data_IF_537528992492
#
_entry.id   IF_537528992492
#
_cell.length_a   1.000
_cell.length_b   1.000
_cell.length_c   1.000
_cell.angle_alpha   90.00
_cell.angle_beta   90.00
_cell.angle_gamma   90.00
#
_symmetry.space_group_name_H-M   'P 1'
#
loop_
_entity.id
_entity.type
_entity.pdbx_description
1 polymer ?
#
# COMPACT_ATOMS: atom_id res chain seq x y z
N UNK A 1 -72.50 -68.86 5.10
CA UNK A 1 -71.78 -69.58 4.30
C UNK A 1 -71.06 -68.25 3.28
N UNK A 2 -70.05 -67.90 3.08
CA UNK A 2 -68.84 -67.38 1.84
C UNK A 2 -69.48 -68.59 0.55
N UNK A 3 -70.59 -67.90 -0.08
CA UNK A 3 -70.97 -68.26 -1.23
C UNK A 3 -69.59 -67.96 -2.19
N UNK A 4 -68.93 -68.65 -2.71
CA UNK A 4 -68.36 -68.17 -3.82
C UNK A 4 -69.00 -67.99 -5.00
N UNK A 5 -69.71 -66.71 -5.18
CA UNK A 5 -70.62 -66.11 -6.19
C UNK A 5 -69.66 -65.29 -7.28
N UNK A 6 -70.17 -65.09 -8.42
CA UNK A 6 -69.32 -64.50 -9.74
C UNK A 6 -69.52 -62.96 -9.25
N UNK A 7 -70.76 -62.60 -8.42
CA UNK A 7 -70.65 -60.95 -7.63
C UNK A 7 -69.32 -60.68 -7.04
N UNK A 8 -68.17 -61.89 -6.12
CA UNK A 8 -67.39 -61.82 -5.26
C UNK A 8 -66.19 -61.49 -6.51
N UNK A 9 -66.33 -62.20 -7.94
CA UNK A 9 -64.93 -62.01 -8.38
C UNK A 9 -65.41 -60.57 -9.02
N UNK A 10 -66.65 -59.79 -9.52
CA UNK A 10 -67.05 -58.56 -9.73
C UNK A 10 -66.73 -57.54 -8.81
N UNK A 11 -66.73 -57.52 -7.51
CA UNK A 11 -66.19 -57.15 -6.66
C UNK A 11 -64.70 -56.56 -6.23
N UNK A 12 -64.21 -58.05 -6.31
CA UNK A 12 -62.64 -58.07 -6.25
C UNK A 12 -61.99 -57.42 -7.55
N UNK A 13 -62.46 -57.21 -8.79
CA UNK A 13 -62.18 -57.16 -9.81
C UNK A 13 -62.63 -55.18 -9.66
N UNK A 14 -63.83 -54.40 -9.11
CA UNK A 14 -64.12 -53.19 -8.91
C UNK A 14 -62.77 -52.66 -8.12
N UNK A 15 -62.59 -53.43 -6.54
CA UNK A 15 -61.57 -52.79 -5.53
C UNK A 15 -60.22 -52.57 -6.27
N UNK A 16 -59.60 -53.47 -7.18
CA UNK A 16 -58.28 -53.54 -7.58
C UNK A 16 -58.43 -52.51 -9.01
N UNK A 17 -59.87 -52.25 -9.43
CA UNK A 17 -59.71 -50.88 -10.48
C UNK A 17 -59.94 -49.57 -9.52
N UNK A 18 -60.13 -49.62 -8.71
CA UNK A 18 -60.68 -48.46 -7.88
C UNK A 18 -58.93 -48.25 -6.72
N UNK A 19 -58.62 -49.18 -6.42
CA UNK A 19 -57.02 -49.26 -5.85
C UNK A 19 -56.21 -48.26 -6.74
N UNK A 20 -55.89 -49.34 -8.24
CA UNK A 20 -55.34 -48.31 -9.48
C UNK A 20 -55.58 -47.19 -9.55
N UNK A 21 -56.93 -46.37 -9.51
CA UNK A 21 -57.35 -45.38 -10.42
C UNK A 21 -56.65 -44.59 -8.61
N UNK A 22 -56.93 -45.24 -7.86
CA UNK A 22 -56.49 -43.93 -6.41
C UNK A 22 -54.57 -44.22 -6.39
N UNK A 23 -54.22 -45.05 -6.65
CA UNK A 23 -52.49 -45.12 -6.84
C UNK A 23 -51.68 -44.18 -7.36
N UNK A 24 -52.62 -44.15 -9.16
CA UNK A 24 -52.14 -43.22 -9.95
C UNK A 24 -52.68 -41.48 -9.69
N UNK A 25 -53.44 -41.46 -9.48
CA UNK A 25 -54.53 -40.77 -9.21
C UNK A 25 -53.98 -39.82 -7.53
N UNK A 26 -54.28 -40.34 -6.46
CA UNK A 26 -53.54 -39.97 -5.42
C UNK A 26 -52.55 -40.24 -4.62
N UNK A 27 -51.93 -41.32 -4.23
CA UNK A 27 -50.63 -41.68 -3.61
C UNK A 27 -49.59 -41.46 -4.44
N UNK A 28 -49.13 -41.41 -5.76
CA UNK A 28 -48.24 -41.08 -6.51
C UNK A 28 -48.01 -39.53 -6.36
N UNK A 29 -49.06 -38.44 -7.17
CA UNK A 29 -48.65 -37.54 -6.95
C UNK A 29 -48.70 -36.64 -5.56
N UNK A 30 -49.28 -37.17 -4.71
CA UNK A 30 -49.10 -36.84 -2.90
C UNK A 30 -47.61 -37.16 -2.35
N UNK A 31 -47.10 -38.12 -2.85
CA UNK A 31 -46.04 -38.59 -2.57
C UNK A 31 -44.83 -37.78 -3.59
N UNK A 32 -45.09 -37.56 -4.90
CA UNK A 32 -44.16 -36.99 -5.31
C UNK A 32 -44.05 -35.88 -4.99
N UNK A 33 -44.83 -34.64 -4.49
CA UNK A 33 -44.80 -33.35 -3.56
C UNK A 33 -44.28 -33.13 -2.30
N UNK A 34 -44.13 -34.42 -1.67
CA UNK A 34 -43.64 -34.72 -0.25
C UNK A 34 -41.97 -34.72 -0.69
N UNK A 35 -41.99 -35.33 -1.45
CA UNK A 35 -39.96 -35.64 -2.22
C UNK A 35 -39.70 -34.19 -2.67
N UNK A 36 -40.80 -33.45 -3.50
CA UNK A 36 -40.32 -32.25 -3.94
C UNK A 36 -39.78 -31.28 -3.10
N UNK A 37 -40.93 -30.86 -1.68
CA UNK A 37 -40.71 -30.64 -0.51
C UNK A 37 -39.52 -30.59 0.38
N UNK A 38 -39.43 -31.94 0.54
CA UNK A 38 -37.73 -32.69 1.05
C UNK A 38 -36.76 -31.89 0.88
N UNK A 39 -36.70 -32.16 -0.90
CA UNK A 39 -35.55 -31.84 -2.14
C UNK A 39 -35.32 -30.81 -1.84
N UNK A 40 -36.68 -29.51 -1.42
CA UNK A 40 -36.09 -28.25 -2.06
C UNK A 40 -35.94 -27.66 -0.06
N UNK A 41 -36.30 -28.00 0.62
CA UNK A 41 -36.04 -27.61 2.20
C UNK A 41 -34.77 -28.04 2.51
N UNK A 42 -34.20 -29.05 2.05
CA UNK A 42 -32.66 -30.09 1.86
C UNK A 42 -31.77 -29.19 1.00
N UNK A 43 -32.07 -28.79 0.04
CA UNK A 43 -31.21 -27.77 -0.85
C UNK A 43 -31.09 -26.74 -0.39
N UNK A 44 -32.70 -26.09 -0.20
CA UNK A 44 -31.98 -24.13 0.79
C UNK A 44 -31.56 -24.24 1.33
N UNK A 45 -31.63 -25.24 2.78
CA UNK A 45 -30.08 -25.39 3.72
C UNK A 45 -29.07 -25.38 3.24
N UNK A 46 -28.80 -26.51 2.38
CA UNK A 46 -27.48 -26.93 1.72
C UNK A 46 -26.77 -25.68 1.71
N UNK A 47 -27.79 -25.15 0.65
CA UNK A 47 -27.22 -23.87 -0.07
C UNK A 47 -26.80 -22.58 1.11
N UNK A 48 -28.04 -22.49 1.31
CA UNK A 48 -27.35 -21.30 2.95
C UNK A 48 -26.36 -22.01 3.60
N UNK A 49 -26.26 -22.81 4.12
CA UNK A 49 -24.53 -24.14 4.82
C UNK A 49 -23.51 -23.47 3.91
N UNK A 50 -23.05 -23.51 2.52
CA UNK A 50 -22.36 -23.23 1.46
C UNK A 50 -22.32 -21.91 1.30
N UNK A 51 -23.08 -20.91 1.02
CA UNK A 51 -23.25 -19.65 1.77
C UNK A 51 -22.31 -18.90 2.62
N UNK A 52 -22.98 -19.38 3.82
CA UNK A 52 -22.38 -18.68 5.21
C UNK A 52 -20.96 -19.56 5.23
N UNK A 53 -20.74 -20.47 4.70
CA UNK A 53 -18.96 -20.74 4.54
C UNK A 53 -18.51 -20.09 3.84
N UNK A 54 -18.70 -19.78 2.59
CA UNK A 54 -18.23 -18.88 1.35
C UNK A 54 -17.90 -17.41 1.95
N UNK A 55 -18.96 -16.84 2.82
CA UNK A 55 -18.98 -15.55 2.96
C UNK A 55 -18.04 -15.77 3.98
N UNK A 56 -18.04 -16.39 5.27
CA UNK A 56 -16.52 -16.31 6.24
C UNK A 56 -15.57 -16.53 5.50
N UNK A 57 -14.98 -17.39 4.50
CA UNK A 57 -13.86 -17.42 3.82
C UNK A 57 -13.14 -16.21 3.16
N UNK A 58 -14.81 -15.74 2.20
CA UNK A 58 -14.64 -14.52 2.20
C UNK A 58 -14.08 -12.87 3.23
N UNK A 59 -14.78 -13.25 4.36
CA UNK A 59 -14.18 -12.50 5.26
C UNK A 59 -12.98 -12.39 5.87
N UNK A 60 -12.44 -13.69 6.22
CA UNK A 60 -11.07 -14.09 6.46
C UNK A 60 -10.27 -13.67 5.35
N UNK A 61 -10.64 -13.94 3.99
CA UNK A 61 -9.37 -13.30 3.26
C UNK A 61 -9.20 -11.99 2.82
N UNK A 62 -10.13 -11.22 2.97
CA UNK A 62 -10.37 -9.48 3.30
C UNK A 62 -9.61 -8.94 4.44
N UNK A 63 -10.05 -9.44 5.92
CA UNK A 63 -9.03 -9.22 6.51
C UNK A 63 -7.34 -9.21 6.55
N UNK A 64 -7.03 -10.31 6.06
CA UNK A 64 -5.64 -10.41 5.71
C UNK A 64 -4.98 -10.29 5.04
N UNK A 65 -5.95 -9.26 3.78
CA UNK A 65 -5.50 -8.48 2.55
C UNK A 65 -5.21 -7.58 3.58
N UNK A 66 -6.51 -6.84 3.79
CA UNK A 66 -6.44 -5.59 4.78
C UNK A 66 -5.16 -5.47 5.84
N UNK A 67 -5.08 -6.54 6.13
CA UNK A 67 -3.81 -6.52 7.30
C UNK A 67 -2.25 -6.14 6.65
N UNK A 68 -2.46 -7.18 5.62
CA UNK A 68 -1.35 -7.11 4.46
C UNK A 68 -0.68 -6.22 4.40
N UNK A 69 -2.15 -5.19 3.36
CA UNK A 69 -1.87 -3.64 3.06
C UNK A 69 -1.73 -2.78 3.82
N UNK A 70 -2.21 -2.82 5.31
CA UNK A 70 -1.79 -2.01 6.70
C UNK A 70 -0.06 -1.83 6.06
N UNK A 71 0.24 -3.65 7.20
CA UNK A 71 1.83 -3.60 6.80
C UNK A 71 2.74 -3.42 6.25
N UNK A 72 2.42 -3.22 4.81
CA UNK A 72 3.11 -3.14 3.56
C UNK A 72 3.15 -1.06 3.28
N UNK A 73 1.91 -0.63 3.72
CA UNK A 73 1.80 0.71 4.09
C UNK A 73 2.80 1.08 5.28
N UNK A 74 2.93 0.56 6.22
CA UNK A 74 4.10 0.85 7.56
C UNK A 74 5.17 1.02 6.83
N UNK A 75 5.29 -0.69 6.25
CA UNK A 75 7.10 -0.48 6.07
C UNK A 75 7.39 0.40 4.90
N UNK A 76 6.58 1.01 3.83
CA UNK A 76 6.86 1.87 2.47
C UNK A 76 6.70 2.74 3.68
N UNK A 77 6.39 3.63 4.40
CA UNK A 77 5.98 5.22 5.19
C UNK A 77 7.46 4.52 5.55
N UNK A 78 7.76 3.81 6.92
CA UNK A 78 8.97 3.92 7.63
C UNK A 78 10.39 3.83 6.16
N UNK A 79 10.18 3.33 5.19
CA UNK A 79 11.24 3.19 4.26
C UNK A 79 11.61 4.09 3.53
N UNK A 80 10.42 5.44 3.10
CA UNK A 80 10.44 6.68 2.46
C UNK A 80 10.90 7.74 3.36
N UNK A 81 10.45 7.57 4.75
CA UNK A 81 11.01 8.21 6.23
C UNK A 81 12.66 8.47 6.22
N UNK A 82 13.34 7.03 6.27
CA UNK A 82 14.08 6.66 6.16
C UNK A 82 15.16 7.42 5.26
N UNK A 83 14.69 7.04 4.00
CA UNK A 83 15.33 7.47 2.85
C UNK A 83 15.42 9.17 2.86
N UNK A 84 14.41 9.71 3.57
CA UNK A 84 14.47 11.60 4.00
C UNK A 84 15.46 11.92 4.54
N UNK A 85 15.08 11.14 6.02
CA UNK A 85 16.33 11.63 6.83
C UNK A 85 18.21 11.49 6.17
N UNK A 86 18.45 10.41 5.20
CA UNK A 86 19.35 10.08 4.73
C UNK A 86 19.97 10.97 3.75
N UNK A 87 18.95 11.45 3.02
CA UNK A 87 19.28 12.29 1.82
C UNK A 87 19.17 13.49 2.67
N UNK A 88 18.33 14.03 3.53
CA UNK A 88 18.87 15.83 4.90
C UNK A 88 19.94 15.55 5.02
N UNK A 89 20.50 14.05 5.76
CA UNK A 89 22.06 13.85 6.45
C UNK A 89 23.00 13.99 5.23
N UNK A 90 23.07 13.64 4.34
CA UNK A 90 23.64 14.06 2.97
C UNK A 90 23.94 15.40 2.63
N UNK A 91 22.36 16.20 2.53
CA UNK A 91 22.40 17.47 2.01
C UNK A 91 23.28 18.41 3.01
N UNK A 92 23.13 17.93 4.60
CA UNK A 92 23.34 18.49 5.26
C UNK A 92 25.21 18.67 5.61
N UNK A 93 25.69 17.48 5.31
CA UNK A 93 26.90 17.32 4.90
C UNK A 93 27.85 17.96 3.83
N UNK A 94 26.91 17.72 2.23
CA UNK A 94 27.30 18.45 1.33
C UNK A 94 27.61 19.91 1.52
N UNK A 95 26.31 20.52 2.38
CA UNK A 95 26.59 21.91 2.54
C UNK A 95 27.58 22.68 3.27
N UNK A 96 27.19 21.85 4.47
CA UNK A 96 28.85 21.71 5.81
C UNK A 96 30.47 22.05 5.06
N UNK A 97 30.65 21.03 3.84
CA UNK A 97 31.79 21.12 3.12
C UNK A 97 31.61 21.96 2.37
N UNK A 98 31.14 22.31 1.69
CA UNK A 98 31.03 23.21 0.69
C UNK A 98 31.10 24.86 1.45
N UNK A 99 30.70 24.85 2.82
CA UNK A 99 30.55 25.92 3.69
C UNK A 99 32.05 26.60 3.90
N UNK A 100 32.80 25.19 4.24
CA UNK A 100 33.85 25.03 4.73
C UNK A 100 35.05 25.20 3.43
N UNK A 101 34.58 24.24 2.41
CA UNK A 101 35.71 24.99 1.66
C UNK A 101 35.78 26.35 0.61
N UNK A 102 34.67 27.00 0.64
CA UNK A 102 34.19 28.42 0.80
C UNK A 102 34.57 29.73 1.65
N UNK A 103 35.02 29.03 2.93
CA UNK A 103 35.48 29.96 4.01
C UNK A 103 37.01 29.39 3.99
N UNK A 104 37.68 28.71 3.58
CA UNK A 104 39.01 28.38 3.17
C UNK A 104 39.41 29.33 1.90
N UNK A 105 39.08 29.09 0.97
CA UNK A 105 38.85 30.05 -0.56
C UNK A 105 39.20 31.46 -0.25
N UNK A 106 38.15 31.97 1.23
CA UNK A 106 37.82 33.34 0.94
C UNK A 106 39.29 33.86 1.77
N UNK A 107 39.48 32.93 3.01
CA UNK A 107 40.66 33.41 3.61
C UNK A 107 42.14 33.22 3.27
N UNK A 108 42.07 32.28 2.13
CA UNK A 108 43.86 32.00 1.02
C UNK A 108 43.42 33.51 0.48
N UNK A 109 42.49 33.86 -0.22
CA UNK A 109 42.11 35.21 -1.13
C UNK A 109 42.65 36.36 -0.33
N UNK A 110 42.23 36.53 1.03
CA UNK A 110 42.34 37.45 1.75
C UNK A 110 43.30 37.91 2.50
N UNK A 111 44.71 36.77 2.28
CA UNK A 111 45.91 36.65 2.91
C UNK A 111 46.34 37.14 1.43
N UNK A 112 46.61 36.50 0.01
CA UNK A 112 47.07 37.21 -0.56
C UNK A 112 46.47 38.55 -1.23
N UNK A 113 45.67 39.26 -0.89
CA UNK A 113 45.34 40.27 -0.74
C UNK A 113 45.52 41.60 0.45
N UNK A 114 46.37 40.74 1.02
CA UNK A 114 47.14 41.40 2.50
C UNK A 114 48.75 41.77 2.74
N UNK A 115 48.66 40.56 1.34
CA UNK A 115 50.40 40.63 0.99
C UNK A 115 50.61 41.49 -0.32
N UNK A 116 49.40 41.66 -0.88
CA UNK A 116 49.42 42.80 -2.18
C UNK A 116 49.27 44.30 -1.73
N UNK A 117 48.99 44.50 -1.03
CA UNK A 117 48.44 45.88 -0.01
C UNK A 117 49.72 46.05 0.53
N UNK A 118 50.61 45.01 1.20
CA UNK A 118 51.90 45.48 2.23
C UNK A 118 52.94 45.83 1.18
N UNK A 119 52.93 44.73 -0.01
CA UNK A 119 54.00 45.59 -1.32
C UNK A 119 53.57 46.66 -1.68
N UNK A 120 52.72 46.86 -1.89
CA UNK A 120 51.89 48.27 -2.62
C UNK A 120 52.32 49.30 -1.30
N UNK A 121 51.99 49.31 -0.48
CA UNK A 121 52.54 50.36 1.00
C UNK A 121 54.07 50.26 0.95
N UNK A 122 54.54 49.61 0.72
CA UNK A 122 56.52 49.99 0.91
C UNK A 122 56.49 50.29 -0.08
N UNK A 123 56.24 50.21 -1.78
CA UNK A 123 56.29 50.76 -2.99
C UNK A 123 56.25 52.31 -2.24
N UNK A 124 54.78 52.54 -2.12
CA UNK A 124 53.90 54.06 -1.80
C UNK A 124 54.86 54.70 -0.50
N UNK A 125 55.76 54.01 0.55
CA UNK A 125 56.40 54.44 1.15
C UNK A 125 58.12 54.81 1.14
N UNK A 126 58.29 54.18 -0.15
CA UNK A 126 59.49 54.81 -0.75
C UNK A 126 59.62 55.48 -2.06
N UNK A 127 58.61 55.93 -2.11
CA UNK A 127 58.07 57.15 -2.60
C UNK A 127 57.53 58.39 -1.94
N UNK A 128 57.03 58.72 -0.92
CA UNK A 128 56.94 59.56 -0.10
C UNK A 128 58.31 59.36 0.58
N UNK A 129 59.27 58.55 0.51
CA UNK A 129 60.55 59.26 1.41
C UNK A 129 61.26 59.75 0.79
N UNK A 130 61.31 59.34 -0.81
CA UNK A 130 61.81 60.31 -1.85
C UNK A 130 61.77 61.55 -1.93
N UNK A 131 60.46 61.48 -2.24
CA UNK A 131 59.82 63.35 -2.19
C UNK A 131 60.14 64.00 -1.28
N UNK A 132 60.09 63.91 0.10
CA UNK A 132 60.30 64.26 1.18
C UNK A 132 62.02 64.41 1.44
N UNK A 133 62.82 63.58 1.06
CA UNK A 133 64.38 63.88 0.99
C UNK A 133 64.54 65.27 -0.36
N UNK A 134 63.75 65.01 -1.34
CA UNK A 134 63.70 65.76 -2.06
C UNK A 134 63.35 67.42 -1.81
N UNK A 135 62.02 67.20 -1.07
CA UNK A 135 61.86 68.59 -0.57
C UNK A 135 62.60 69.39 0.48
N UNK A 136 63.53 68.57 1.84
CA UNK A 136 64.36 68.75 2.40
C UNK A 136 65.82 69.22 2.01
N UNK A 137 66.32 68.89 0.37
CA UNK A 137 67.55 68.69 0.38
C UNK A 137 67.47 69.83 -0.97
N UNK A 138 66.17 70.90 -1.23
CA UNK A 138 66.19 71.78 -2.01
C UNK A 138 67.17 71.55 -3.45
N UNK A 139 66.60 70.19 -4.00
CA UNK A 139 67.87 69.94 -5.39
C UNK A 139 67.32 68.42 -5.48
N UNK A 140 66.71 68.86 -6.66
CA UNK A 140 65.91 67.93 -7.62
C UNK A 140 67.20 66.46 -7.82
N UNK A 141 66.77 65.20 -6.56
CA UNK A 141 68.10 64.19 -7.29
C UNK A 141 67.02 63.00 -8.24
N UNK A 142 68.07 62.98 -9.43
CA UNK A 142 68.02 62.46 -10.12
C UNK A 142 67.53 60.51 -9.89
#
# INVERSE_FOLDING_TARGET
MIELNLTLLYQIAGFFILYFILNVLLYKPVLKILEERDKNIAGTKKEAETLEAELQKKLLEYENKLNEAKAKAQEERLRIRQEGLDKERELLENARKDSQDSLMAAKAELEKDVKSALTQLKEESKTISKDIAGKILERKVA
#
